data_IF_648971006606
#
_entry.id   IF_648971006606
#
_cell.length_a   1.000
_cell.length_b   1.000
_cell.length_c   1.000
_cell.angle_alpha   90.00
_cell.angle_beta   90.00
_cell.angle_gamma   90.00
#
_symmetry.space_group_name_H-M   'P 1'
#
loop_
_entity.id
_entity.type
_entity.pdbx_description
1 polymer ?
#
# COMPACT_ATOMS: atom_id res chain seq x y z
N UNK A 1 -17.71 2.94 8.82
CA UNK A 1 -17.17 1.00 9.71
C UNK A 1 -16.19 0.55 9.04
N UNK A 2 -16.33 0.51 7.65
CA UNK A 2 -15.88 -0.45 6.98
C UNK A 2 -14.48 0.18 6.18
N UNK A 3 -13.85 1.37 6.35
CA UNK A 3 -12.69 1.96 5.52
C UNK A 3 -11.65 1.41 6.31
N UNK A 4 -12.05 1.17 7.66
CA UNK A 4 -10.24 0.32 8.72
C UNK A 4 -9.90 -0.87 7.99
N UNK A 5 -11.09 -1.87 8.42
CA UNK A 5 -11.09 -3.09 7.50
C UNK A 5 -10.00 -3.45 6.59
N UNK A 6 -11.15 -2.71 5.40
CA UNK A 6 -10.18 -2.55 3.97
C UNK A 6 -8.33 -1.97 3.74
N UNK A 7 -8.11 -1.02 4.86
CA UNK A 7 -6.80 -0.56 4.90
C UNK A 7 -6.18 -1.77 5.52
N UNK A 8 -6.85 -2.26 6.66
CA UNK A 8 -5.78 -3.57 7.33
C UNK A 8 -5.62 -5.19 5.90
N UNK A 9 -6.42 -5.21 5.52
CA UNK A 9 -6.30 -6.01 4.51
C UNK A 9 -5.60 -5.68 3.19
N UNK A 10 -5.72 -4.74 2.88
CA UNK A 10 -4.34 -4.18 1.75
C UNK A 10 -2.54 -3.78 3.18
N UNK A 11 -2.46 -3.73 4.19
CA UNK A 11 -1.60 -3.97 4.71
C UNK A 11 -0.99 -5.13 4.94
N UNK A 12 -2.01 -6.13 5.52
CA UNK A 12 -1.48 -7.51 5.31
C UNK A 12 -1.26 -8.35 4.25
N UNK A 13 -1.84 -8.16 2.95
CA UNK A 13 -1.68 -8.42 1.56
C UNK A 13 -0.38 -7.89 1.33
N UNK A 14 0.10 -6.52 1.51
CA UNK A 14 1.58 -6.03 1.07
C UNK A 14 2.55 -6.48 2.11
N UNK A 15 2.49 -6.62 3.63
CA UNK A 15 3.18 -7.33 4.26
C UNK A 15 3.31 -9.08 3.94
N UNK A 16 2.50 -9.59 3.24
CA UNK A 16 3.09 -11.28 2.77
C UNK A 16 3.89 -11.03 1.33
N UNK A 17 3.37 -10.12 0.80
CA UNK A 17 4.23 -9.55 -0.47
C UNK A 17 5.51 -9.33 -0.79
N UNK A 18 5.92 -8.43 0.51
CA UNK A 18 6.82 -8.36 1.05
C UNK A 18 7.80 -9.24 1.37
N UNK A 19 7.30 -10.09 2.27
CA UNK A 19 8.38 -11.23 3.13
C UNK A 19 8.58 -12.27 1.98
N UNK A 20 7.63 -12.76 0.96
CA UNK A 20 7.94 -13.57 0.20
C UNK A 20 9.21 -13.23 -0.98
N UNK A 21 8.72 -11.89 -1.41
CA UNK A 21 9.67 -11.15 -2.55
C UNK A 21 10.67 -10.26 -2.24
N UNK A 22 10.59 -9.81 -0.93
CA UNK A 22 12.31 -9.42 -0.67
C UNK A 22 12.12 -8.00 -1.66
N UNK A 23 11.35 -7.12 -2.30
CA UNK A 23 11.64 -6.32 -3.39
C UNK A 23 12.69 -5.22 -3.13
N UNK A 24 13.04 -4.34 -3.71
CA UNK A 24 14.41 -3.32 -3.52
C UNK A 24 13.51 -2.34 -5.06
N UNK A 25 13.62 -1.47 -4.74
CA UNK A 25 13.02 0.29 -5.93
C UNK A 25 12.17 -0.18 -6.75
N UNK A 26 10.75 -1.14 -6.09
CA UNK A 26 9.91 -1.16 -6.75
C UNK A 26 9.02 0.02 -6.37
N UNK A 27 7.61 0.12 -7.36
CA UNK A 27 6.65 1.05 -7.47
C UNK A 27 5.41 0.29 -7.04
N UNK A 28 4.55 0.63 -5.75
CA UNK A 28 3.27 -0.26 -6.13
C UNK A 28 1.96 1.07 -6.66
N UNK A 29 1.75 0.76 -7.83
CA UNK A 29 0.38 1.41 -8.37
C UNK A 29 -0.74 1.33 -7.97
N UNK A 30 -1.39 2.37 -7.36
CA UNK A 30 -3.00 1.90 -6.95
C UNK A 30 -4.01 3.13 -7.94
N UNK A 31 -4.80 2.84 -6.97
CA UNK A 31 -6.19 4.11 -7.71
C UNK A 31 -5.75 4.83 -6.52
N UNK A 32 -7.06 5.90 -6.30
CA UNK A 32 -7.26 7.01 -4.78
C UNK A 32 -8.12 6.12 -3.91
N UNK A 33 -7.97 5.48 -3.71
CA UNK A 33 -8.81 4.74 -3.20
C UNK A 33 -8.43 4.64 -1.34
N UNK A 34 -9.38 4.86 -0.11
CA UNK A 34 -9.27 5.53 0.85
C UNK A 34 -8.03 4.42 1.77
N UNK A 35 -7.92 2.94 1.30
CA UNK A 35 -6.82 2.51 1.74
C UNK A 35 -5.51 2.36 1.32
N UNK A 36 -5.65 3.04 0.01
CA UNK A 36 -4.25 3.38 -0.41
C UNK A 36 -4.04 4.83 -0.23
N UNK A 37 -4.82 5.71 0.31
CA UNK A 37 -4.53 7.01 0.55
C UNK A 37 -4.32 6.90 1.64
N UNK A 38 -4.23 6.17 2.58
CA UNK A 38 -4.38 6.04 4.09
C UNK A 38 -2.54 6.27 4.71
N UNK A 39 -2.65 6.96 5.61
CA UNK A 39 -1.29 7.00 6.43
C UNK A 39 -0.48 5.87 6.70
N UNK A 40 -1.34 5.04 7.08
CA UNK A 40 -0.80 4.04 7.38
C UNK A 40 -0.26 3.15 6.50
N UNK A 41 -1.21 2.90 4.82
CA UNK A 41 -0.33 2.22 3.92
C UNK A 41 0.63 3.32 3.36
N UNK A 42 0.99 4.64 3.44
CA UNK A 42 1.95 4.77 2.76
C UNK A 42 3.05 4.80 3.95
N UNK A 43 3.15 4.67 5.49
CA UNK A 43 4.04 4.07 6.17
C UNK A 43 5.01 3.14 5.99
N UNK A 44 3.52 2.27 6.14
CA UNK A 44 4.25 0.34 5.37
C UNK A 44 4.64 0.03 3.66
N UNK A 45 4.62 1.24 2.90
CA UNK A 45 5.24 1.21 1.47
C UNK A 45 7.20 1.70 1.81
N UNK A 46 7.09 2.78 2.68
CA UNK A 46 8.37 2.89 3.46
C UNK A 46 9.18 2.28 4.05
N UNK A 47 8.31 1.43 5.06
CA UNK A 47 9.23 0.59 5.86
C UNK A 47 9.67 -0.47 4.92
N UNK A 48 8.97 -0.48 3.98
CA UNK A 48 9.35 -1.88 2.92
C UNK A 48 10.31 -1.46 1.13
N UNK A 49 10.73 -0.36 1.63
CA UNK A 49 11.52 0.22 0.39
C UNK A 49 10.54 -0.13 -0.69
N UNK A 50 9.51 0.42 -0.79
CA UNK A 50 8.42 0.65 -1.70
C UNK A 50 7.62 1.44 -1.79
N UNK A 51 7.71 2.22 -3.54
CA UNK A 51 7.15 4.14 -3.38
C UNK A 51 5.91 3.93 -4.16
N UNK A 52 4.84 3.93 -3.22
CA UNK A 52 3.32 3.96 -3.91
C UNK A 52 3.19 5.15 -5.02
N UNK A 53 2.67 5.37 -5.83
CA UNK A 53 2.43 5.55 -6.76
C UNK A 53 0.45 5.61 -7.09
N UNK A 54 0.04 6.87 -7.48
CA UNK A 54 -1.37 6.89 -7.80
C UNK A 54 -1.52 7.94 -9.10
N UNK A 55 -2.64 7.38 -9.99
CA UNK A 55 -2.94 8.26 -11.23
C UNK A 55 -3.79 9.23 -10.67
N UNK A 56 -4.00 10.57 -11.64
CA UNK A 56 -4.68 11.34 -11.09
C UNK A 56 -6.57 10.88 -11.20
N UNK A 57 -7.62 11.44 -10.43
CA UNK A 57 -8.68 11.12 -10.55
C UNK A 57 -9.26 12.21 -12.09
N UNK A 58 -10.31 11.48 -12.79
CA UNK A 58 -10.70 11.95 -13.88
C UNK A 58 -11.66 12.93 -13.53
#
# INVERSE_FOLDING_TARGET
MANHLRTELVLDAMAMAVGQRRPKDVIHHSDQGSQYTSVAFGKRCGEAGVRPSMGTVG
#
